data_IF_910111250295
#
_entry.id   IF_910111250295
#
_cell.length_a   1.000
_cell.length_b   1.000
_cell.length_c   1.000
_cell.angle_alpha   90.00
_cell.angle_beta   90.00
_cell.angle_gamma   90.00
#
_symmetry.space_group_name_H-M   'P 1'
#
loop_
_entity.id
_entity.type
_entity.pdbx_description
1 polymer ?
#
# COMPACT_ATOMS: atom_id res chain seq x y z
N UNK A 1 -10.10 36.76 -39.90
CA UNK A 1 -10.10 35.30 -39.79
C UNK A 1 -8.82 34.81 -38.94
N UNK A 2 -8.78 34.28 -37.38
CA UNK A 2 -7.39 33.85 -36.24
C UNK A 2 -6.95 32.31 -37.61
N UNK A 3 -5.96 32.15 -37.47
CA UNK A 3 -5.17 30.78 -37.07
C UNK A 3 -5.75 29.67 -36.27
N UNK A 4 -6.13 28.60 -36.41
CA UNK A 4 -6.45 27.77 -35.70
C UNK A 4 -5.51 27.07 -35.00
N UNK A 5 -5.38 26.92 -33.95
CA UNK A 5 -4.27 26.10 -32.96
C UNK A 5 -3.81 25.39 -33.61
N UNK A 6 -2.13 24.91 -33.09
CA UNK A 6 -1.81 23.95 -33.75
C UNK A 6 -2.66 22.73 -33.02
N UNK A 7 -2.82 21.57 -33.54
CA UNK A 7 -3.76 20.19 -33.51
C UNK A 7 -2.13 19.56 -32.49
N UNK A 8 -2.80 19.42 -31.00
CA UNK A 8 -1.98 18.67 -29.96
C UNK A 8 -1.39 17.10 -30.82
N UNK A 9 0.09 17.04 -31.03
CA UNK A 9 0.59 16.21 -31.62
C UNK A 9 0.83 15.01 -30.61
N UNK A 10 0.03 14.42 -31.22
CA UNK A 10 0.00 12.72 -30.43
C UNK A 10 1.30 12.55 -30.08
N UNK A 11 1.66 12.17 -28.77
CA UNK A 11 3.06 11.40 -28.04
C UNK A 11 3.49 10.45 -29.15
N UNK A 12 4.42 10.67 -29.55
CA UNK A 12 5.30 9.59 -30.68
C UNK A 12 5.56 8.40 -29.83
N UNK A 13 4.64 7.07 -30.22
CA UNK A 13 5.42 5.90 -29.57
C UNK A 13 6.12 5.26 -30.43
N UNK A 14 7.21 5.34 -31.00
CA UNK A 14 7.71 4.42 -32.01
C UNK A 14 7.94 2.77 -31.96
N UNK A 15 8.18 2.66 -30.48
CA UNK A 15 8.53 1.60 -30.31
C UNK A 15 7.63 0.52 -29.76
N UNK A 16 6.83 -0.31 -30.98
CA UNK A 16 5.93 -1.51 -30.79
C UNK A 16 6.79 -2.98 -30.39
N UNK A 17 5.54 -3.84 -29.57
CA UNK A 17 6.23 -5.11 -29.16
C UNK A 17 5.46 -5.98 -30.57
N UNK A 18 6.24 -7.16 -31.15
CA UNK A 18 6.25 -7.86 -31.92
C UNK A 18 5.35 -9.15 -31.17
N UNK A 19 5.56 -9.11 -30.63
CA UNK A 19 4.48 -9.89 -29.69
C UNK A 19 2.82 -9.94 -29.39
N UNK A 20 2.90 -8.67 -28.83
CA UNK A 20 1.33 -8.18 -28.63
C UNK A 20 0.74 -6.91 -28.92
N UNK A 21 1.69 -6.05 -29.95
CA UNK A 21 1.29 -4.60 -30.97
C UNK A 21 1.31 -3.79 -29.76
N UNK A 22 1.84 -3.95 -28.54
CA UNK A 22 1.58 -3.09 -27.28
C UNK A 22 2.76 -1.54 -27.57
N UNK A 23 2.66 -0.71 -27.88
CA UNK A 23 3.55 0.65 -28.15
C UNK A 23 3.89 1.44 -26.66
N UNK A 24 5.53 1.79 -27.09
CA UNK A 24 6.10 2.54 -25.65
C UNK A 24 6.80 3.84 -26.98
N UNK A 25 6.89 4.65 -25.54
CA UNK A 25 7.76 6.02 -25.90
C UNK A 25 9.09 5.51 -26.17
N UNK A 26 9.35 4.77 -25.17
CA UNK A 26 11.05 4.60 -25.25
C UNK A 26 11.19 3.08 -25.63
N UNK A 27 12.89 2.85 -26.02
CA UNK A 27 13.17 1.47 -26.29
C UNK A 27 13.40 0.65 -24.89
N UNK A 28 13.67 1.62 -23.95
CA UNK A 28 13.93 0.58 -22.83
C UNK A 28 12.81 -0.14 -22.15
N UNK A 29 11.34 0.74 -22.82
CA UNK A 29 10.12 0.20 -21.73
C UNK A 29 9.70 -1.26 -23.01
N UNK A 30 9.71 -0.47 -24.19
CA UNK A 30 9.74 -2.07 -25.18
C UNK A 30 10.59 -3.58 -24.54
N UNK A 31 12.07 -3.43 -24.09
CA UNK A 31 13.14 -4.10 -24.19
C UNK A 31 12.23 -4.93 -22.55
N UNK A 32 12.10 -4.19 -21.32
CA UNK A 32 11.35 -4.09 -19.96
C UNK A 32 10.26 -5.05 -20.37
N UNK A 33 9.04 -4.62 -21.43
CA UNK A 33 7.72 -5.44 -21.55
C UNK A 33 8.30 -6.54 -22.57
N UNK A 34 8.81 -6.69 -23.42
CA UNK A 34 9.29 -7.96 -24.46
C UNK A 34 10.18 -9.24 -23.05
N UNK A 35 10.61 -8.44 -22.35
CA UNK A 35 11.06 -9.95 -21.14
C UNK A 35 10.00 -9.76 -20.50
N UNK A 36 8.84 -9.58 -20.49
CA UNK A 36 7.39 -10.14 -19.79
C UNK A 36 7.11 -11.68 -20.61
N UNK A 37 6.98 -11.68 -21.91
CA UNK A 37 7.05 -12.44 -23.00
C UNK A 37 8.30 -13.72 -22.98
N UNK A 38 9.93 -13.72 -22.51
CA UNK A 38 10.57 -14.36 -22.54
C UNK A 38 10.54 -15.22 -21.20
N UNK A 39 10.02 -14.62 -20.65
CA UNK A 39 10.67 -14.76 -19.05
C UNK A 39 11.91 -14.77 -18.89
N UNK A 40 12.31 -13.99 -19.81
CA UNK A 40 14.17 -13.44 -19.25
C UNK A 40 13.94 -12.05 -18.02
N UNK A 41 14.91 -12.51 -17.06
CA UNK A 41 14.97 -12.10 -15.83
C UNK A 41 16.17 -11.12 -15.86
N UNK A 42 16.47 -10.50 -16.69
CA UNK A 42 17.61 -9.37 -17.16
C UNK A 42 19.08 -9.50 -15.74
N UNK A 43 17.82 -8.76 -14.90
CA UNK A 43 18.56 -8.55 -13.29
C UNK A 43 18.34 -9.42 -12.21
N UNK A 44 19.95 -10.61 -12.44
CA UNK A 44 19.55 -11.68 -11.30
C UNK A 44 20.58 -11.22 -10.10
N UNK A 45 19.89 -11.81 -9.17
CA UNK A 45 20.56 -11.67 -7.82
C UNK A 45 21.75 -12.96 -7.74
N UNK A 46 22.87 -11.84 -7.17
CA UNK A 46 23.89 -12.43 -7.57
C UNK A 46 24.72 -13.50 -6.59
N UNK A 47 23.68 -13.23 -5.26
CA UNK A 47 23.64 -13.72 -4.29
C UNK A 47 23.27 -15.15 -3.89
N UNK A 48 21.69 -15.27 -4.14
CA UNK A 48 20.80 -16.24 -4.48
C UNK A 48 20.24 -16.77 -5.84
N UNK A 49 20.55 -16.33 -6.88
CA UNK A 49 20.34 -16.37 -8.01
C UNK A 49 18.76 -16.20 -8.92
N UNK A 50 18.31 -15.45 -7.95
CA UNK A 50 16.71 -15.02 -7.89
C UNK A 50 16.99 -13.88 -9.18
N UNK A 51 16.02 -13.92 -9.96
CA UNK A 51 16.07 -12.60 -11.44
C UNK A 51 14.52 -12.05 -11.40
N UNK A 52 14.57 -11.11 -11.65
CA UNK A 52 13.84 -9.41 -11.69
C UNK A 52 13.90 -9.37 -13.14
N UNK A 53 12.57 -8.63 -13.58
CA UNK A 53 12.14 -7.72 -14.64
C UNK A 53 13.11 -6.43 -14.52
N UNK A 54 13.15 -5.95 -13.61
CA UNK A 54 13.44 -4.19 -13.39
C UNK A 54 14.68 -4.07 -12.39
N UNK A 55 15.51 -3.27 -12.76
CA UNK A 55 17.06 -2.94 -11.68
C UNK A 55 16.59 -2.45 -10.45
N UNK A 56 15.67 -1.91 -10.55
CA UNK A 56 14.64 -1.35 -9.08
C UNK A 56 14.30 -2.55 -8.04
N UNK A 57 13.81 -3.60 -8.88
CA UNK A 57 13.35 -4.67 -7.61
C UNK A 57 14.50 -5.76 -7.43
N UNK A 58 15.44 -5.41 -8.30
CA UNK A 58 17.02 -5.97 -7.45
C UNK A 58 17.76 -5.92 -6.73
N UNK A 59 17.41 -4.15 -6.42
CA UNK A 59 18.41 -3.22 -5.52
C UNK A 59 17.21 -3.29 -4.45
N UNK A 60 16.40 -2.88 -4.49
CA UNK A 60 15.18 -3.67 -3.28
C UNK A 60 15.22 -5.28 -2.44
N UNK A 61 15.59 -6.47 -3.56
CA UNK A 61 15.79 -7.36 -2.70
C UNK A 61 17.31 -7.63 -2.55
N UNK A 62 18.03 -6.98 -2.94
CA UNK A 62 19.42 -6.98 -2.13
C UNK A 62 19.46 -6.29 -0.82
N UNK A 63 18.39 -5.38 -0.68
CA UNK A 63 18.32 -4.68 1.16
C UNK A 63 18.14 -6.25 1.76
N UNK A 64 17.43 -7.11 1.68
CA UNK A 64 17.04 -8.71 2.01
C UNK A 64 18.35 -9.50 3.08
N UNK A 65 19.38 -8.69 1.77
CA UNK A 65 20.14 -10.10 2.10
C UNK A 65 21.28 -8.62 3.31
N UNK A 66 21.04 -7.77 2.94
CA UNK A 66 21.71 -6.66 4.23
C UNK A 66 20.99 -6.34 4.98
N UNK A 67 19.63 -6.06 5.19
CA UNK A 67 18.89 -5.89 6.15
C UNK A 67 18.30 -4.65 5.96
N UNK A 68 18.62 -3.45 5.45
CA UNK A 68 18.73 -2.15 5.53
C UNK A 68 17.31 -1.93 4.99
N UNK A 69 16.83 -1.04 6.16
CA UNK A 69 15.55 -0.18 6.27
C UNK A 69 15.35 1.51 5.80
N UNK A 70 15.50 1.46 4.57
CA UNK A 70 15.79 3.24 4.46
C UNK A 70 14.34 3.53 5.09
N UNK A 71 12.95 3.10 4.29
CA UNK A 71 12.24 4.05 4.66
C UNK A 71 11.62 3.26 6.14
N UNK A 72 11.40 4.87 6.74
CA UNK A 72 10.75 4.74 8.33
C UNK A 72 9.68 5.63 8.65
N UNK A 73 8.69 4.66 9.20
CA UNK A 73 7.11 5.15 9.11
C UNK A 73 7.83 6.22 10.80
N UNK A 74 6.92 7.59 10.26
CA UNK A 74 7.27 8.33 11.49
C UNK A 74 6.43 8.28 12.49
N UNK A 75 5.43 7.37 12.71
CA UNK A 75 4.67 7.48 14.09
C UNK A 75 4.85 6.39 14.56
N UNK A 76 5.75 5.30 14.12
CA UNK A 76 6.53 4.30 15.00
C UNK A 76 7.29 3.52 14.63
N UNK A 77 8.13 2.72 15.18
CA UNK A 77 9.78 2.80 14.93
C UNK A 77 9.88 1.27 13.79
N UNK A 78 8.46 1.17 12.95
CA UNK A 78 8.88 0.29 11.89
C UNK A 78 9.31 0.60 11.06
N UNK A 79 10.44 0.19 10.02
CA UNK A 79 11.34 0.38 8.95
C UNK A 79 10.57 -1.05 7.77
N UNK A 80 10.99 0.15 6.33
CA UNK A 80 10.28 -0.96 5.29
C UNK A 80 11.48 -0.38 4.12
N UNK A 81 11.56 -1.83 3.37
CA UNK A 81 12.51 -2.15 2.45
C UNK A 81 12.42 -1.50 1.35
N UNK A 82 10.84 -0.58 0.78
CA UNK A 82 10.73 0.04 -0.26
C UNK A 82 9.72 1.20 0.13
N UNK A 83 9.41 1.86 -0.40
CA UNK A 83 8.29 3.09 -0.03
C UNK A 83 6.75 2.59 0.03
N UNK A 84 6.57 1.33 -1.34
CA UNK A 84 5.12 0.99 -1.30
C UNK A 84 4.77 0.12 -0.12
N UNK A 85 5.73 -0.59 0.77
CA UNK A 85 5.50 -1.36 1.85
C UNK A 85 5.11 -0.20 2.72
N UNK A 86 5.90 1.17 3.11
CA UNK A 86 5.61 2.07 4.29
C UNK A 86 4.38 2.45 3.78
N UNK A 87 3.85 3.05 2.77
CA UNK A 87 2.33 3.73 2.27
C UNK A 87 1.61 2.70 2.34
N UNK A 88 1.33 1.59 2.36
CA UNK A 88 0.29 0.51 2.73
C UNK A 88 0.37 0.92 4.27
N UNK A 89 1.32 0.50 5.01
CA UNK A 89 1.47 0.37 6.45
C UNK A 89 0.75 1.69 7.03
N UNK A 90 1.15 2.88 6.39
CA UNK A 90 0.36 4.12 7.34
C UNK A 90 -0.98 3.58 6.58
N UNK A 91 -1.30 4.12 5.25
CA UNK A 91 -2.70 3.53 5.26
C UNK A 91 -3.78 2.44 5.94
N UNK A 92 -2.99 1.55 6.42
CA UNK A 92 -3.45 0.52 7.32
C UNK A 92 -3.26 1.12 8.61
N UNK A 93 -2.60 1.92 8.89
CA UNK A 93 -2.59 2.54 9.89
C UNK A 93 -3.25 3.85 10.30
N UNK A 94 -3.62 4.91 9.60
CA UNK A 94 -4.96 5.83 9.62
C UNK A 94 -5.83 4.96 9.52
N UNK A 95 -6.47 3.68 9.12
CA UNK A 95 -7.46 3.15 8.84
C UNK A 95 -7.93 2.44 10.08
N UNK A 96 -6.95 2.04 10.98
CA UNK A 96 -7.28 1.46 12.20
C UNK A 96 -7.65 2.94 13.18
N UNK A 97 -6.77 3.86 13.16
CA UNK A 97 -6.81 5.28 14.24
C UNK A 97 -8.14 5.40 13.72
N UNK A 98 -8.67 5.85 12.74
CA UNK A 98 -10.35 5.71 12.43
C UNK A 98 -11.20 4.96 13.13
N UNK A 99 -11.02 3.56 13.14
CA UNK A 99 -11.43 2.88 13.54
C UNK A 99 -11.47 3.04 15.46
N UNK A 100 -10.53 3.42 15.84
CA UNK A 100 -10.03 3.49 17.41
C UNK A 100 -10.81 4.76 17.85
N UNK A 101 -11.01 5.91 16.76
CA UNK A 101 -11.41 6.75 17.26
C UNK A 101 -13.16 7.17 16.95
N UNK A 102 -13.74 5.82 16.20
CA UNK A 102 -15.17 5.59 15.87
C UNK A 102 -15.70 4.52 17.34
N UNK A 103 -14.63 3.93 18.12
CA UNK A 103 -15.19 2.99 19.02
C UNK A 103 -15.51 3.74 20.56
N UNK A 104 -15.16 5.06 20.81
CA UNK A 104 -15.36 5.97 21.83
C UNK A 104 -17.08 6.91 21.56
N UNK A 105 -17.90 6.55 20.74
CA UNK A 105 -18.86 7.12 20.46
C UNK A 105 -20.09 5.64 21.00
N UNK A 106 -19.58 4.94 22.07
CA UNK A 106 -21.20 4.10 23.02
C UNK A 106 -20.44 4.97 24.31
N UNK A 107 -20.77 6.15 23.92
CA UNK A 107 -20.74 7.29 25.51
C UNK A 107 -22.03 7.33 25.82
N UNK A 108 -21.63 7.44 27.06
CA UNK A 108 -22.76 7.09 28.36
C UNK A 108 -24.13 7.71 28.54
N UNK A 109 -24.42 7.74 27.07
CA UNK A 109 -25.69 8.98 27.03
C UNK A 109 -26.87 7.85 26.90
N UNK A 110 -26.94 6.80 26.69
CA UNK A 110 -27.63 5.71 26.48
C UNK A 110 -28.04 4.92 27.23
N UNK A 111 -26.77 4.51 27.97
CA UNK A 111 -27.36 4.21 29.64
C UNK A 111 -28.47 5.07 30.57
N UNK A 112 -28.01 6.41 30.32
CA UNK A 112 -29.59 6.78 30.90
C UNK A 112 -31.18 6.92 30.63
N UNK A 113 -30.71 6.46 28.94
CA UNK A 113 -32.27 5.94 28.36
C UNK A 113 -33.19 4.57 28.91
N UNK A 114 -32.29 4.07 29.08
CA UNK A 114 -32.18 2.06 29.99
C UNK A 114 -32.45 2.70 31.28
N UNK A 115 -31.76 3.04 31.78
CA UNK A 115 -31.86 3.54 33.66
C UNK A 115 -33.16 4.30 34.19
N UNK A 116 -33.31 5.08 33.31
CA UNK A 116 -34.85 5.86 33.28
C UNK A 116 -36.13 5.22 33.99
N UNK A 117 -36.21 3.76 33.16
CA UNK A 117 -37.04 2.48 32.99
C UNK A 117 -37.11 1.28 33.78
N UNK A 118 -35.77 1.38 34.82
CA UNK A 118 -35.75 0.47 36.00
C UNK A 118 -35.19 0.85 37.59
N UNK A 119 -35.84 1.95 37.84
CA UNK A 119 -35.73 2.01 38.67
C UNK A 119 -36.94 1.88 40.00
N UNK A 120 -37.94 1.03 39.55
CA UNK A 120 -38.47 0.05 40.65
C UNK A 120 -38.52 -1.48 40.56
N UNK A 121 -37.92 -2.30 41.54
CA UNK A 121 -37.60 -3.20 41.89
C UNK A 121 -36.45 -4.15 41.70
N UNK A 122 -35.58 -4.15 43.13
CA UNK A 122 -34.57 -4.76 43.45
C UNK A 122 -33.73 -5.31 43.08
N UNK A 123 -32.51 -5.29 43.48
CA UNK A 123 -31.78 -6.41 43.90
C UNK A 123 -30.65 -6.97 43.22
N UNK A 124 -29.42 -7.41 44.16
CA UNK A 124 -27.90 -6.93 43.54
C UNK A 124 -27.25 -8.37 42.99
N UNK A 125 -27.00 -8.82 41.79
CA UNK A 125 -26.01 -9.35 40.96
C UNK A 125 -25.33 -8.80 40.11
N UNK A 126 -24.38 -8.41 40.47
CA UNK A 126 -22.68 -9.67 40.12
C UNK A 126 -22.66 -9.22 38.51
N UNK A 127 -21.83 -8.55 37.73
CA UNK A 127 -21.10 -8.68 36.67
C UNK A 127 -19.86 -8.66 36.63
N UNK A 128 -19.09 -8.56 37.32
CA UNK A 128 -17.83 -8.65 37.38
C UNK A 128 -17.07 -8.78 35.58
N UNK A 129 -16.65 -7.64 34.96
CA UNK A 129 -15.70 -7.45 33.91
C UNK A 129 -14.36 -7.82 33.96
N UNK A 130 -13.67 -8.42 33.40
CA UNK A 130 -11.78 -8.76 33.69
C UNK A 130 -11.55 -8.17 32.23
N UNK A 131 -10.31 -7.68 32.36
CA UNK A 131 -9.55 -7.30 31.97
C UNK A 131 -8.59 -8.56 31.39
N UNK A 132 -9.14 -8.02 30.52
CA UNK A 132 -7.93 -8.95 28.84
C UNK A 132 -6.63 -8.16 28.55
N UNK A 133 -5.87 -8.91 28.99
CA UNK A 133 -4.49 -8.05 28.90
C UNK A 133 -4.12 -7.72 27.47
#
# INVERSE_FOLDING_TARGET
PAPAPPAAAAPRVPFHCSECGKSFRYRSDLRRHFARHTALKPHACPRCGKGFKHSFNLANHLRSHTGERPYRCSACPKGFRDSTGLLHHQEAKQALEELEEGQCDWSMEKQKVWLRRSLESAGPWKYSCRPHW
#
